data_IF_388365795938
#
_entry.id   IF_388365795938
#
_cell.length_a   1.000
_cell.length_b   1.000
_cell.length_c   1.000
_cell.angle_alpha   90.00
_cell.angle_beta   90.00
_cell.angle_gamma   90.00
#
_symmetry.space_group_name_H-M   'P 1'
#
loop_
_entity.id
_entity.type
_entity.pdbx_description
1 polymer ?
#
# COMPACT_ATOMS: atom_id res chain seq x y z
N UNK A 1 29.15 -18.55 -16.49
CA UNK A 1 28.16 -19.52 -15.83
C UNK A 1 26.93 -18.93 -15.44
N UNK A 2 25.71 -19.17 -16.24
CA UNK A 2 24.54 -18.51 -15.94
C UNK A 2 23.83 -18.84 -14.66
N UNK A 3 24.00 -17.69 -13.54
CA UNK A 3 23.17 -17.57 -12.45
C UNK A 3 21.81 -18.48 -12.69
N UNK A 4 21.80 -19.85 -11.43
CA UNK A 4 20.87 -20.19 -11.63
C UNK A 4 19.08 -19.38 -11.64
N UNK A 5 18.27 -20.31 -12.59
CA UNK A 5 16.87 -19.21 -12.42
C UNK A 5 16.19 -19.99 -11.37
N UNK A 6 16.46 -18.79 -9.94
CA UNK A 6 15.63 -18.59 -9.33
C UNK A 6 14.07 -18.53 -9.57
N UNK A 7 13.00 -19.56 -8.93
CA UNK A 7 11.99 -18.87 -9.33
C UNK A 7 11.47 -18.09 -8.48
N UNK A 8 11.00 -16.73 -8.50
CA UNK A 8 10.11 -15.68 -7.84
C UNK A 8 8.75 -16.15 -6.85
N UNK A 9 8.40 -17.55 -7.24
CA UNK A 9 7.32 -17.76 -6.18
C UNK A 9 7.73 -17.89 -4.81
N UNK A 10 8.80 -17.91 -3.99
CA UNK A 10 9.01 -17.38 -2.82
C UNK A 10 8.51 -16.73 -2.60
N UNK A 11 8.81 -15.48 -3.01
CA UNK A 11 9.04 -14.18 -3.08
C UNK A 11 7.39 -13.37 -3.29
N UNK A 12 6.76 -13.83 -4.45
CA UNK A 12 5.21 -13.83 -4.50
C UNK A 12 4.65 -14.77 -3.42
N UNK A 13 4.73 -15.32 -2.93
CA UNK A 13 3.94 -15.75 -1.62
C UNK A 13 4.37 -15.14 -0.41
N UNK A 14 5.61 -14.60 -0.24
CA UNK A 14 5.68 -13.55 0.68
C UNK A 14 5.14 -12.36 0.69
N UNK A 15 5.19 -11.58 -0.43
CA UNK A 15 4.33 -10.76 -0.80
C UNK A 15 2.66 -10.25 -0.71
N UNK A 16 2.24 -11.63 -1.13
CA UNK A 16 1.12 -12.27 -0.74
C UNK A 16 0.53 -12.70 0.74
N UNK A 17 1.59 -13.06 1.81
CA UNK A 17 1.27 -13.25 2.90
C UNK A 17 1.28 -12.13 3.64
N UNK A 18 2.31 -11.33 3.63
CA UNK A 18 3.10 -9.64 4.22
C UNK A 18 1.53 -8.74 3.80
N UNK A 19 1.23 -8.71 2.52
CA UNK A 19 0.27 -7.55 2.26
C UNK A 19 -1.32 -7.96 2.87
N UNK A 20 -1.37 -9.55 3.00
CA UNK A 20 -2.98 -9.14 3.05
C UNK A 20 -3.92 -9.07 4.09
N UNK A 21 -3.13 -8.37 5.35
CA UNK A 21 -3.86 -8.01 6.43
C UNK A 21 -4.16 -6.64 6.20
N UNK A 22 -3.61 -5.37 5.37
CA UNK A 22 -4.04 -4.17 4.98
C UNK A 22 -5.11 -4.55 4.11
N UNK A 23 -4.98 -5.48 3.01
CA UNK A 23 -6.15 -5.69 2.29
C UNK A 23 -7.06 -6.29 2.94
N UNK A 24 -7.74 -6.75 3.85
CA UNK A 24 -8.38 -7.30 4.80
C UNK A 24 -9.45 -6.74 5.60
N UNK A 25 -8.36 -5.30 5.78
CA UNK A 25 -8.83 -4.38 7.18
C UNK A 25 -10.06 -4.33 6.99
N UNK A 26 -11.15 -3.45 6.23
CA UNK A 26 -12.13 -3.10 6.18
C UNK A 26 -13.22 -4.06 7.10
N UNK A 27 -12.40 -5.57 6.58
CA UNK A 27 -12.99 -6.93 7.45
C UNK A 27 -13.06 -7.11 8.57
N UNK A 28 -11.26 -6.77 8.83
CA UNK A 28 -11.00 -6.90 9.98
C UNK A 28 -11.58 -6.23 10.87
N UNK A 29 -11.36 -5.20 10.68
CA UNK A 29 -11.96 -3.72 11.58
C UNK A 29 -13.25 -3.97 12.27
N UNK A 30 -14.40 -4.16 10.75
CA UNK A 30 -15.43 -4.53 11.19
C UNK A 30 -15.90 -5.68 11.46
N UNK A 31 -15.30 -7.07 11.56
CA UNK A 31 -15.35 -7.74 12.47
C UNK A 31 -14.68 -8.20 13.75
N UNK A 32 -13.86 -7.20 14.40
CA UNK A 32 -13.37 -7.00 15.10
C UNK A 32 -15.00 -6.12 16.36
N UNK A 33 -15.26 -5.07 15.59
CA UNK A 33 -16.01 -4.28 16.22
C UNK A 33 -17.35 -4.96 16.25
N UNK A 34 -17.72 -6.20 15.42
CA UNK A 34 -18.95 -6.74 15.70
C UNK A 34 -19.03 -7.88 16.78
N UNK A 35 -17.49 -8.43 16.57
CA UNK A 35 -17.70 -9.58 17.37
C UNK A 35 -16.95 -9.30 18.63
N UNK A 36 -16.57 -8.45 19.31
CA UNK A 36 -15.84 -8.11 20.31
C UNK A 36 -16.59 -6.93 21.21
N UNK A 37 -16.56 -6.51 22.01
CA UNK A 37 -17.11 -5.54 23.08
C UNK A 37 -16.05 -4.28 23.01
N UNK A 38 -16.44 -3.73 21.59
CA UNK A 38 -15.16 -2.25 21.16
C UNK A 38 -15.77 -1.44 20.64
N UNK A 39 -15.89 -0.42 20.67
CA UNK A 39 -16.49 0.69 20.25
C UNK A 39 -16.03 1.09 18.65
N UNK A 40 -16.33 1.22 17.73
CA UNK A 40 -15.95 1.48 16.33
C UNK A 40 -14.83 2.05 16.51
N UNK A 41 -13.84 3.22 17.64
CA UNK A 41 -12.69 4.18 17.08
C UNK A 41 -11.72 3.06 17.85
N UNK A 42 -12.13 1.80 19.13
CA UNK A 42 -11.50 0.88 19.67
C UNK A 42 -11.00 0.09 18.36
N UNK A 43 -11.91 -0.20 17.49
CA UNK A 43 -11.22 -1.64 16.42
C UNK A 43 -10.74 -1.06 15.20
N UNK A 44 -10.74 0.22 14.95
CA UNK A 44 -9.96 1.14 14.19
C UNK A 44 -8.73 1.76 14.95
N UNK A 45 -8.33 1.41 16.00
CA UNK A 45 -7.17 2.33 16.65
C UNK A 45 -6.24 0.15 16.33
N UNK A 46 -6.95 -0.71 16.91
CA UNK A 46 -6.78 -2.39 16.83
C UNK A 46 -5.76 -2.03 15.18
N UNK A 47 -6.70 -1.39 14.54
CA UNK A 47 -6.41 -1.92 12.86
C UNK A 47 -4.82 -0.40 12.71
N UNK A 48 -5.03 0.47 13.28
CA UNK A 48 -4.08 1.02 13.08
C UNK A 48 -2.43 0.73 13.93
N UNK A 49 -2.94 0.00 14.91
CA UNK A 49 -1.74 -0.69 15.89
C UNK A 49 -1.31 -1.81 15.22
N UNK A 50 -2.05 -2.60 14.27
CA UNK A 50 -1.51 -3.51 13.25
C UNK A 50 -0.56 -2.71 12.09
N UNK A 51 -1.01 -1.93 11.91
CA UNK A 51 -0.48 -1.33 10.50
C UNK A 51 0.97 -0.36 11.09
N UNK A 52 0.85 0.25 12.24
CA UNK A 52 1.86 0.80 12.49
C UNK A 52 2.94 -0.05 13.19
N UNK A 53 2.53 -1.52 13.59
CA UNK A 53 3.58 -2.28 14.15
C UNK A 53 3.86 -2.72 12.44
N UNK A 54 3.34 -3.62 11.70
CA UNK A 54 4.12 -3.98 10.52
C UNK A 54 5.26 -2.78 9.71
N UNK A 55 4.72 -1.09 9.96
CA UNK A 55 5.83 0.02 9.22
C UNK A 55 7.17 -0.13 10.05
N UNK A 56 6.54 -0.15 11.47
CA UNK A 56 8.28 -0.39 12.49
C UNK A 56 8.83 -1.32 11.72
N UNK A 57 8.31 -2.80 11.60
CA UNK A 57 9.11 -3.89 11.34
C UNK A 57 10.05 -3.64 10.00
N UNK A 58 9.18 -2.94 8.96
CA UNK A 58 10.26 -2.56 7.71
C UNK A 58 11.19 -1.45 8.12
N UNK A 59 11.30 -0.56 9.14
CA UNK A 59 11.83 0.22 9.71
C UNK A 59 13.08 -0.22 10.38
N UNK A 60 12.73 -1.13 11.17
CA UNK A 60 13.89 -1.35 12.04
C UNK A 60 14.67 -2.22 11.36
N UNK A 61 14.03 -3.34 10.66
CA UNK A 61 15.03 -4.51 10.06
C UNK A 61 15.12 -4.55 8.84
N UNK A 62 14.96 -3.21 8.05
CA UNK A 62 15.90 -2.68 6.83
C UNK A 62 17.23 -2.80 6.55
N UNK A 63 18.02 -2.76 7.79
CA UNK A 63 19.33 -2.17 8.17
C UNK A 63 20.09 -3.66 8.87
N UNK A 64 19.08 -4.63 9.08
CA UNK A 64 19.10 -5.84 9.36
C UNK A 64 18.96 -7.43 8.64
N UNK A 65 18.44 -6.72 7.85
CA UNK A 65 18.26 -7.83 6.48
C UNK A 65 19.96 -8.88 6.10
N UNK A 66 20.97 -8.16 6.19
CA UNK A 66 21.50 -8.43 6.02
C UNK A 66 22.86 -9.06 6.44
N UNK A 67 22.30 -8.69 7.74
CA UNK A 67 23.18 -9.87 8.85
C UNK A 67 22.29 -11.15 9.70
N UNK A 68 20.84 -10.85 9.46
CA UNK A 68 20.62 -12.16 9.70
C UNK A 68 19.90 -12.71 8.22
N UNK A 69 19.90 -12.38 7.30
CA UNK A 69 19.53 -13.15 6.15
C UNK A 69 18.31 -13.45 6.17
N UNK A 70 17.59 -13.49 4.69
CA UNK A 70 16.30 -13.38 3.95
C UNK A 70 15.41 -14.49 4.44
N UNK A 71 16.21 -15.73 4.77
CA UNK A 71 15.48 -17.00 5.34
C UNK A 71 14.97 -17.07 6.54
N UNK A 72 15.93 -16.82 7.18
CA UNK A 72 15.75 -16.18 8.89
C UNK A 72 14.51 -15.35 9.31
N UNK A 73 14.65 -14.53 8.85
CA UNK A 73 13.72 -12.78 8.99
C UNK A 73 12.01 -13.65 8.39
N UNK A 74 12.21 -13.86 7.19
CA UNK A 74 11.02 -14.61 6.46
C UNK A 74 10.07 -15.69 7.59
N UNK A 75 11.10 -16.70 8.24
CA UNK A 75 10.69 -17.51 8.77
C UNK A 75 10.11 -16.37 10.50
N UNK A 76 11.11 -16.33 10.93
CA UNK A 76 10.76 -15.21 12.28
C UNK A 76 9.13 -14.52 11.71
N UNK A 77 9.18 -13.78 10.71
CA UNK A 77 7.76 -12.50 10.36
C UNK A 77 6.73 -13.66 10.33
N UNK A 78 7.08 -15.04 9.56
CA UNK A 78 5.45 -15.76 9.03
C UNK A 78 5.07 -16.45 10.32
N UNK A 79 6.07 -17.02 11.47
CA UNK A 79 5.77 -17.22 13.43
C UNK A 79 5.51 -15.74 13.40
N UNK A 80 5.75 -15.24 13.90
CA UNK A 80 5.39 -13.72 14.55
C UNK A 80 3.58 -13.40 13.64
N UNK A 81 3.51 -13.84 13.12
CA UNK A 81 2.16 -13.59 12.00
C UNK A 81 1.31 -14.65 12.63
N UNK A 82 2.00 -16.05 12.61
CA UNK A 82 0.49 -17.15 12.94
C UNK A 82 0.63 -17.07 14.27
N UNK A 83 1.49 -16.82 15.06
CA UNK A 83 1.37 -16.78 16.63
C UNK A 83 0.61 -15.48 16.92
N UNK A 84 0.46 -14.41 16.51
CA UNK A 84 0.26 -12.80 16.82
C UNK A 84 -1.17 -12.91 16.14
N UNK A 85 -1.59 -13.28 14.96
CA UNK A 85 -3.39 -13.31 14.04
C UNK A 85 -3.79 -14.70 14.97
N UNK A 86 -3.17 -15.97 14.89
CA UNK A 86 -3.73 -16.67 15.26
C UNK A 86 -4.07 -16.92 16.90
N UNK A 87 -3.58 -16.75 17.79
CA UNK A 87 -3.45 -16.13 18.84
C UNK A 87 -4.76 -15.03 18.95
N UNK A 88 -4.87 -14.06 18.03
CA UNK A 88 -5.87 -12.93 18.24
C UNK A 88 -7.43 -13.62 18.05
N UNK A 89 -7.29 -14.64 17.17
CA UNK A 89 -8.27 -15.23 16.41
C UNK A 89 -9.04 -16.06 17.94
N UNK A 90 -8.37 -16.85 18.69
CA UNK A 90 -8.88 -17.96 19.15
C UNK A 90 -9.06 -17.16 20.54
N UNK A 91 -8.84 -15.59 20.60
CA UNK A 91 -9.62 -15.28 22.20
C UNK A 91 -10.32 -14.43 22.02
N UNK A 92 -11.21 -13.89 23.23
CA UNK A 92 -11.81 -12.93 22.91
C UNK A 92 -12.02 -11.76 24.06
N UNK A 93 -10.70 -11.76 24.80
CA UNK A 93 -10.03 -11.09 25.88
C UNK A 93 -9.42 -9.82 24.61
N UNK A 94 -9.90 -8.72 24.24
CA UNK A 94 -9.87 -7.23 24.08
C UNK A 94 -7.90 -7.19 24.20
N UNK A 95 -7.21 -6.93 25.49
CA UNK A 95 -5.85 -6.84 25.57
C UNK A 95 -4.84 -7.98 24.69
N UNK A 96 -5.58 -9.47 24.68
CA UNK A 96 -4.76 -10.31 23.66
C UNK A 96 -4.79 -10.14 22.61
N UNK A 97 -6.08 -9.82 22.11
CA UNK A 97 -6.40 -9.37 20.63
C UNK A 97 -5.54 -7.97 20.00
N UNK A 98 -5.61 -7.34 20.90
CA UNK A 98 -4.76 -5.78 20.51
C UNK A 98 -2.53 -6.64 20.91
N UNK A 99 -2.64 -7.38 21.32
CA UNK A 99 -1.05 -7.72 21.83
C UNK A 99 -0.96 -8.45 20.35
N UNK A 100 -2.28 -9.23 19.86
CA UNK A 100 -1.99 -10.36 18.81
C UNK A 100 -1.78 -9.62 17.08
N UNK A 101 -2.78 -8.18 17.16
CA UNK A 101 -2.80 -7.72 15.82
C UNK A 101 -1.22 -6.79 16.06
N UNK A 102 -1.22 -6.49 17.12
CA UNK A 102 0.54 -5.96 17.51
C UNK A 102 1.84 -6.94 16.77
N UNK A 103 1.66 -8.22 17.46
CA UNK A 103 2.47 -9.45 17.04
C UNK A 103 2.58 -9.62 15.54
N UNK A 104 1.48 -9.75 15.23
CA UNK A 104 1.34 -9.89 13.79
C UNK A 104 1.54 -9.27 13.03
N UNK A 105 1.29 -8.11 13.19
CA UNK A 105 1.32 -6.44 12.49
C UNK A 105 3.06 -6.64 11.91
N UNK A 106 3.73 -6.90 13.18
CA UNK A 106 5.45 -6.69 12.84
C UNK A 106 5.90 -8.24 12.68
N UNK A 107 5.27 -9.12 12.30
CA UNK A 107 5.25 -10.36 11.73
C UNK A 107 4.74 -10.28 10.55
N UNK A 108 4.09 -9.23 9.68
CA UNK A 108 3.61 -8.93 8.27
C UNK A 108 4.39 -7.81 7.63
N UNK A 109 5.18 -7.18 8.21
CA UNK A 109 5.77 -6.06 7.88
C UNK A 109 7.08 -6.66 8.02
N UNK A 110 7.66 -7.25 8.88
CA UNK A 110 8.85 -8.32 8.72
C UNK A 110 9.01 -8.95 6.95
N UNK A 111 7.94 -10.34 6.98
CA UNK A 111 7.80 -10.76 5.58
C UNK A 111 7.40 -10.00 4.19
N UNK A 112 7.08 -8.84 4.45
CA UNK A 112 7.02 -7.54 3.27
C UNK A 112 8.51 -7.38 2.99
N UNK A 113 9.08 -6.70 4.18
CA UNK A 113 10.73 -5.80 3.74
C UNK A 113 11.41 -7.00 3.43
N UNK A 114 11.42 -8.71 3.85
CA UNK A 114 11.86 -9.61 3.19
C UNK A 114 11.65 -9.72 1.57
N UNK A 115 10.13 -9.51 1.33
CA UNK A 115 9.66 -9.91 0.47
C UNK A 115 10.13 -8.71 -1.04
N UNK A 116 10.25 -7.19 -0.54
CA UNK A 116 10.72 -6.05 -1.07
C UNK A 116 12.09 -6.11 -1.68
N UNK A 117 12.52 -6.22 -0.67
CA UNK A 117 14.27 -6.75 -0.98
C UNK A 117 14.56 -7.49 -1.87
N UNK A 118 14.01 -8.71 -1.95
CA UNK A 118 14.06 -10.13 -2.55
C UNK A 118 14.02 -9.60 -3.95
N UNK A 119 12.27 -9.10 -3.61
CA UNK A 119 12.09 -8.68 -5.77
C UNK A 119 12.90 -7.87 -6.22
N UNK A 120 13.10 -6.62 -5.26
CA UNK A 120 14.38 -5.37 -5.87
C UNK A 120 15.36 -6.11 -6.42
N UNK A 121 15.81 -7.18 -5.72
CA UNK A 121 17.03 -8.05 -6.31
C UNK A 121 16.84 -8.77 -7.77
N UNK A 122 15.54 -9.19 -7.67
CA UNK A 122 15.41 -9.88 -9.11
C UNK A 122 15.65 -9.76 -10.37
N UNK A 123 15.55 -10.00 -11.57
CA UNK A 123 15.82 -9.50 -12.65
C UNK A 123 14.74 -8.30 -13.68
N UNK A 124 13.50 -9.13 -12.93
CA UNK A 124 12.72 -8.43 -13.57
C UNK A 124 11.75 -8.27 -12.22
N UNK A 125 12.04 -7.05 -11.44
CA UNK A 125 11.28 -6.53 -10.42
C UNK A 125 9.85 -5.83 -10.85
N UNK A 126 9.26 -5.89 -11.48
CA UNK A 126 8.33 -5.49 -12.13
C UNK A 126 7.13 -6.75 -12.28
N UNK A 127 7.46 -7.68 -12.97
CA UNK A 127 6.60 -8.62 -12.95
C UNK A 127 6.47 -9.77 -11.56
N UNK A 128 7.38 -9.44 -11.21
CA UNK A 128 7.23 -10.37 -9.16
C UNK A 128 6.26 -9.78 -8.62
N UNK A 129 6.54 -8.26 -8.64
CA UNK A 129 5.77 -7.15 -8.22
C UNK A 129 4.10 -7.29 -8.52
N UNK A 130 3.81 -7.31 -9.79
CA UNK A 130 2.64 -7.75 -10.41
C UNK A 130 2.19 -8.93 -9.88
N UNK A 131 2.92 -10.27 -10.09
CA UNK A 131 2.31 -11.41 -9.51
C UNK A 131 1.88 -11.28 -8.26
N UNK A 132 2.76 -10.64 -7.21
CA UNK A 132 2.65 -10.57 -6.17
C UNK A 132 1.12 -9.96 -5.45
N UNK A 133 1.08 -8.43 -6.47
CA UNK A 133 -0.51 -7.63 -6.37
C UNK A 133 -1.44 -9.11 -6.88
N UNK A 134 -1.28 -9.37 -8.17
CA UNK A 134 -2.57 -10.58 -8.50
C UNK A 134 -2.83 -11.54 -7.30
N UNK A 135 -1.56 -12.09 -6.59
CA UNK A 135 -1.66 -13.29 -5.57
C UNK A 135 -2.41 -12.69 -4.50
N UNK A 136 -2.36 -11.48 -3.66
CA UNK A 136 -2.61 -10.81 -2.93
C UNK A 136 -4.10 -10.75 -3.10
N UNK A 137 -4.53 -10.09 -4.04
CA UNK A 137 -5.73 -9.03 -4.43
C UNK A 137 -6.81 -10.57 -4.80
N UNK A 138 -6.12 -11.64 -5.67
CA UNK A 138 -7.18 -13.34 -5.57
C UNK A 138 -7.15 -13.83 -3.92
N UNK A 139 -6.56 -13.85 -3.34
CA UNK A 139 -6.39 -14.72 -2.05
C UNK A 139 -7.51 -13.16 -0.76
N UNK A 140 -6.96 -11.93 -1.46
CA UNK A 140 -8.56 -11.58 -0.51
C UNK A 140 -9.48 -11.51 -0.86
N UNK A 141 -10.08 -11.34 -2.13
CA UNK A 141 -10.76 -11.27 -2.65
C UNK A 141 -11.53 -12.52 -2.62
N UNK A 142 -11.13 -13.73 -2.36
CA UNK A 142 -11.08 -14.85 -2.08
C UNK A 142 -12.02 -15.04 -0.62
N UNK A 143 -11.48 -14.41 0.28
CA UNK A 143 -11.08 -14.04 2.15
C UNK A 143 -12.55 -13.24 1.72
N UNK A 144 -12.84 -12.46 1.21
CA UNK A 144 -14.01 -11.48 1.26
C UNK A 144 -15.17 -12.28 0.62
N UNK A 145 -15.11 -13.61 -0.32
CA UNK A 145 -16.33 -13.93 -0.53
C UNK A 145 -16.61 -15.03 0.24
N UNK A 146 -15.60 -15.68 1.01
CA UNK A 146 -15.68 -16.30 1.88
C UNK A 146 -16.20 -16.32 3.52
N UNK A 147 -15.61 -15.19 3.75
CA UNK A 147 -15.66 -14.95 5.33
C UNK A 147 -17.27 -14.93 5.61
N UNK A 148 -18.42 -13.80 5.15
CA UNK A 148 -19.76 -14.20 5.67
C UNK A 148 -20.44 -15.07 5.53
N UNK A 149 -20.03 -16.10 5.23
CA UNK A 149 -20.68 -17.72 4.99
C UNK A 149 -20.19 -18.49 6.34
N UNK A 150 -18.88 -17.97 7.30
CA UNK A 150 -18.33 -18.73 8.12
C UNK A 150 -19.27 -18.49 9.11
N UNK A 151 -20.35 -17.51 9.30
CA UNK A 151 -20.76 -17.47 10.38
C UNK A 151 -20.14 -15.79 11.42
N UNK A 152 -20.62 -15.18 12.23
CA UNK A 152 -20.24 -14.59 13.05
C UNK A 152 -19.02 -14.39 13.88
N UNK A 153 -18.16 -13.25 14.01
CA UNK A 153 -17.18 -13.14 15.27
C UNK A 153 -15.99 -12.83 14.44
N UNK A 154 -14.93 -12.62 14.98
CA UNK A 154 -13.65 -11.54 14.43
C UNK A 154 -12.70 -12.30 14.13
N UNK A 155 -12.63 -13.51 14.10
CA UNK A 155 -11.85 -15.09 14.61
C UNK A 155 -11.34 -15.01 12.48
N UNK A 156 -13.10 -15.13 11.61
CA UNK A 156 -12.17 -15.44 10.55
C UNK A 156 -11.15 -14.73 9.95
N UNK A 157 -11.27 -13.04 9.39
CA UNK A 157 -10.35 -12.53 8.72
C UNK A 157 -8.84 -12.60 9.27
N UNK A 158 -8.49 -13.06 10.62
CA UNK A 158 -7.07 -12.97 11.45
C UNK A 158 -6.79 -14.13 11.23
N UNK A 159 -8.30 -15.52 11.17
CA UNK A 159 -7.73 -16.83 11.00
C UNK A 159 -7.09 -17.25 9.51
N UNK A 160 -7.51 -16.30 8.42
CA UNK A 160 -7.41 -16.35 7.41
C UNK A 160 -5.89 -16.00 6.77
N UNK A 161 -5.27 -14.81 7.76
CA UNK A 161 -3.66 -14.02 7.45
C UNK A 161 -2.83 -15.21 8.32
N UNK A 162 -3.43 -16.18 9.34
CA UNK A 162 -2.17 -16.41 9.98
C UNK A 162 -2.39 -18.42 9.54
N UNK A 163 -3.39 -18.72 8.59
CA UNK A 163 -3.42 -20.00 8.02
C UNK A 163 -2.33 -19.62 6.80
N UNK A 164 -2.91 -17.79 5.82
CA UNK A 164 -1.97 -18.19 4.62
C UNK A 164 -0.03 -17.84 5.40
N UNK A 165 0.02 -17.11 6.29
CA UNK A 165 1.32 -17.03 6.69
C UNK A 165 2.19 -18.80 7.16
N UNK A 166 0.91 -19.39 7.64
CA UNK A 166 1.34 -20.71 7.83
C UNK A 166 1.64 -22.32 6.63
N UNK A 167 0.44 -21.63 5.55
CA UNK A 167 0.76 -21.83 4.32
C UNK A 167 1.88 -22.00 3.42
N UNK A 168 2.69 -20.68 3.64
CA UNK A 168 3.37 -19.87 2.76
C UNK A 168 4.82 -20.66 3.75
N UNK A 169 4.92 -21.13 4.77
CA UNK A 169 6.19 -21.48 5.65
C UNK A 169 6.93 -22.20 4.67
N UNK A 170 6.95 -23.36 3.94
CA UNK A 170 7.70 -24.09 3.75
C UNK A 170 8.22 -24.01 2.48
N UNK A 171 7.43 -22.85 1.76
CA UNK A 171 8.17 -22.00 0.45
C UNK A 171 9.82 -21.09 0.92
N UNK A 172 9.82 -20.88 2.08
CA UNK A 172 10.91 -19.92 2.73
C UNK A 172 12.23 -21.37 2.53
N UNK A 173 12.28 -22.35 2.64
CA UNK A 173 13.51 -23.36 2.25
C UNK A 173 13.90 -23.43 0.91
N UNK A 174 13.16 -22.42 0.13
CA UNK A 174 13.66 -21.98 -1.33
C UNK A 174 14.45 -20.74 -1.28
N UNK A 175 14.47 -20.01 0.09
CA UNK A 175 15.08 -18.68 -0.13
C UNK A 175 16.95 -18.60 0.28
N UNK A 176 17.14 -18.15 -0.23
CA UNK A 176 19.04 -17.77 -0.36
C UNK A 176 19.39 -17.71 1.53
N UNK A 177 19.92 -18.55 2.32
CA UNK A 177 20.35 -18.88 3.61
C UNK A 177 20.55 -17.28 3.93
N UNK A 178 22.02 -16.52 2.89
CA UNK A 178 22.42 -15.84 2.83
C UNK A 178 21.79 -14.21 1.65
N UNK A 179 21.86 -12.74 2.42
CA UNK A 179 21.16 -11.77 1.52
C UNK A 179 22.85 -12.05 0.30
N UNK A 180 22.34 -11.79 -0.68
CA UNK A 180 23.70 -11.34 -1.92
C UNK A 180 24.27 -10.08 -1.91
N UNK A 181 25.57 -9.77 -1.97
CA UNK A 181 26.55 -8.64 -1.53
C UNK A 181 25.44 -7.66 -2.15
N UNK A 182 24.79 -6.65 -1.35
CA UNK A 182 24.27 -5.95 -1.69
C UNK A 182 25.45 -5.07 -2.55
N UNK A 183 25.34 -4.58 -3.64
CA UNK A 183 26.59 -3.40 -3.86
C UNK A 183 26.40 -2.33 -3.52
N UNK A 184 27.74 -2.15 -3.22
CA UNK A 184 27.97 -0.84 -2.04
C UNK A 184 27.25 0.31 -1.81
N UNK A 185 26.23 0.53 -1.38
CA UNK A 185 25.33 1.68 -1.05
C UNK A 185 26.27 2.95 -0.79
N UNK A 186 27.00 3.91 -1.67
CA UNK A 186 27.57 4.98 -1.81
C UNK A 186 26.65 5.90 -0.54
N UNK A 187 26.57 5.80 0.48
CA UNK A 187 25.50 6.48 1.57
C UNK A 187 26.26 7.96 1.52
N UNK A 188 27.46 7.82 1.17
CA UNK A 188 28.04 9.51 1.45
C UNK A 188 28.09 10.30 0.12
N UNK A 189 27.05 10.62 -0.07
CA UNK A 189 26.74 11.78 -1.51
C UNK A 189 26.22 12.54 -1.15
N UNK A 190 26.53 13.96 -1.78
CA UNK A 190 26.19 15.13 -1.43
C UNK A 190 25.09 15.27 -1.50
N UNK A 191 24.37 16.21 -0.64
CA UNK A 191 22.91 16.86 -0.36
C UNK A 191 22.27 16.25 -1.15
N UNK A 192 20.72 15.90 -0.50
CA UNK A 192 19.71 15.55 -1.83
C UNK A 192 19.69 16.76 -2.51
N UNK A 193 19.34 15.64 -3.72
CA UNK A 193 18.58 17.11 -5.16
C UNK A 193 17.62 17.47 -4.56
N UNK A 194 16.98 18.68 -5.50
CA UNK A 194 15.68 19.02 -5.22
C UNK A 194 15.29 19.36 -3.69
N UNK A 195 15.94 19.55 -2.51
CA UNK A 195 15.52 19.22 -1.55
C UNK A 195 13.41 19.90 -1.27
N UNK A 196 13.49 20.98 -1.51
CA UNK A 196 11.95 21.51 -1.64
C UNK A 196 10.87 20.69 -2.18
N UNK A 197 11.40 20.36 -2.93
CA UNK A 197 10.17 18.83 -4.25
C UNK A 197 10.19 18.55 -3.11
N UNK A 198 11.56 17.31 -3.21
CA UNK A 198 11.45 16.32 -2.23
C UNK A 198 10.79 16.16 -0.77
N UNK A 199 11.05 17.44 0.25
CA UNK A 199 10.21 17.32 1.17
C UNK A 199 8.58 18.00 0.86
N UNK A 200 8.46 18.78 -0.15
CA UNK A 200 6.81 18.92 -0.14
C UNK A 200 6.25 17.52 -0.52
N UNK A 201 7.09 16.51 -1.12
CA UNK A 201 6.17 15.34 -1.65
C UNK A 201 6.21 14.40 0.16
N UNK A 202 7.22 14.33 0.84
CA UNK A 202 7.95 13.55 1.42
C UNK A 202 6.74 14.24 2.71
N UNK A 203 6.25 15.35 3.15
CA UNK A 203 5.08 16.22 3.63
C UNK A 203 3.59 15.65 3.51
N UNK A 204 3.52 15.31 1.73
CA UNK A 204 2.33 15.31 1.60
C UNK A 204 1.87 14.26 1.76
N UNK A 205 2.76 12.77 1.54
CA UNK A 205 2.40 11.54 1.34
C UNK A 205 1.93 10.98 2.58
N UNK A 206 2.60 11.49 3.88
CA UNK A 206 1.17 10.93 5.24
C UNK A 206 0.01 11.27 4.86
N UNK A 207 -0.39 12.82 4.69
CA UNK A 207 -1.80 12.81 4.57
C UNK A 207 -2.99 12.13 3.54
N UNK A 208 -2.02 11.75 2.23
CA UNK A 208 -2.61 11.25 1.12
C UNK A 208 -2.91 9.67 1.22
N UNK A 209 -1.91 9.24 2.17
CA UNK A 209 -2.28 7.97 2.31
C UNK A 209 -2.61 7.46 3.72
N UNK A 210 -2.66 8.42 4.46
CA UNK A 210 -4.21 8.64 5.73
C UNK A 210 -5.17 8.88 5.62
N UNK A 211 -5.83 9.83 4.55
CA UNK A 211 -6.90 9.92 3.98
C UNK A 211 -7.82 8.56 3.63
N UNK A 212 -6.65 8.14 2.57
CA UNK A 212 -7.02 6.65 1.53
C UNK A 212 -7.29 5.57 2.83
N UNK A 213 -6.80 5.39 3.57
CA UNK A 213 -6.65 4.38 4.76
C UNK A 213 -7.81 4.55 5.78
N UNK A 214 -8.46 5.79 5.63
CA UNK A 214 -9.25 6.47 6.84
C UNK A 214 -10.65 5.88 6.11
N UNK A 215 -10.83 5.94 4.73
CA UNK A 215 -11.77 5.66 4.10
C UNK A 215 -11.61 3.69 3.93
N UNK A 216 -11.02 3.11 3.72
CA UNK A 216 -10.82 2.01 3.64
C UNK A 216 -11.14 1.02 5.31
N UNK A 217 -10.26 1.60 5.96
CA UNK A 217 -10.28 1.50 7.19
C UNK A 217 -12.04 1.03 7.54
N UNK A 218 -12.80 1.49 7.83
CA UNK A 218 -14.48 2.10 7.80
C UNK A 218 -15.17 1.48 6.52
N UNK A 219 -14.78 1.13 5.33
CA UNK A 219 -15.58 0.70 4.11
C UNK A 219 -16.86 -0.10 4.43
N UNK A 220 -16.36 -1.31 5.10
CA UNK A 220 -17.37 -2.54 5.02
C UNK A 220 -18.24 -1.80 6.31
N UNK A 221 -18.00 -0.84 7.27
CA UNK A 221 -19.23 -0.30 8.24
C UNK A 221 -20.24 0.63 6.99
N UNK A 222 -19.51 1.43 6.67
CA UNK A 222 -20.41 2.01 5.48
C UNK A 222 -21.43 1.05 4.65
N UNK A 223 -20.90 0.04 4.14
CA UNK A 223 -21.24 -0.59 3.22
C UNK A 223 -22.87 -1.45 4.51
N UNK A 224 -22.36 -2.08 5.20
CA UNK A 224 -23.49 -2.59 6.65
C UNK A 224 -24.62 -1.74 7.07
N UNK A 225 -23.77 -1.01 7.80
CA UNK A 225 -24.74 0.01 8.60
C UNK A 225 -25.53 1.39 7.77
N UNK A 226 -24.86 2.21 6.60
CA UNK A 226 -25.23 3.19 5.81
C UNK A 226 -26.08 2.87 4.75
N UNK A 227 -25.24 1.87 3.99
CA UNK A 227 -26.12 1.64 2.48
C UNK A 227 -27.00 0.16 2.62
N UNK A 228 -27.16 0.03 4.17
CA UNK A 228 -27.72 -1.53 4.27
C UNK A 228 -27.93 -2.66 3.61
N UNK A 229 -26.58 -2.83 3.45
CA UNK A 229 -25.72 -3.93 2.30
C UNK A 229 -25.99 -5.36 3.35
N UNK A 230 -26.06 -6.62 2.63
CA UNK A 230 -25.57 -7.81 3.29
C UNK A 230 -24.29 -8.18 3.24
N UNK A 231 -23.82 -8.55 4.13
CA UNK A 231 -22.25 -8.72 4.57
C UNK A 231 -21.41 -9.23 2.81
N UNK A 232 -22.28 -10.34 2.48
CA UNK A 232 -21.91 -11.02 0.71
C UNK A 232 -22.20 -10.10 0.31
N UNK A 233 -23.16 -9.06 0.02
CA UNK A 233 -22.90 -8.03 -1.27
C UNK A 233 -21.80 -6.79 -0.90
N UNK A 234 -21.23 -6.61 0.28
CA UNK A 234 -20.34 -6.04 0.30
C UNK A 234 -18.81 -6.75 0.61
N UNK A 235 -19.23 -8.27 0.55
CA UNK A 235 -17.98 -8.77 0.35
C UNK A 235 -17.50 -8.87 -1.35
N UNK A 236 -18.55 -9.07 -1.99
CA UNK A 236 -18.34 -9.12 -3.43
C UNK A 236 -17.91 -7.66 -4.18
N UNK A 237 -18.69 -6.57 -3.45
CA UNK A 237 -18.07 -5.21 -4.38
C UNK A 237 -16.13 -5.12 -3.67
N UNK A 238 -16.28 -5.73 -2.23
CA UNK A 238 -14.59 -5.34 -2.34
C UNK A 238 -13.93 -6.10 -3.03
N UNK A 239 -14.39 -7.91 -3.30
CA UNK A 239 -13.73 -8.74 -4.07
C UNK A 239 -12.88 -8.32 -5.59
N UNK A 240 -14.36 -7.12 -6.46
CA UNK A 240 -14.37 -6.70 -7.66
C UNK A 240 -13.93 -5.19 -7.40
N UNK A 241 -13.68 -4.82 -6.31
CA UNK A 241 -13.00 -3.48 -6.26
C UNK A 241 -11.36 -3.78 -6.29
N UNK A 242 -10.80 -4.95 -5.60
CA UNK A 242 -9.53 -5.22 -5.64
C UNK A 242 -9.40 -6.05 -7.16
N UNK A 243 -10.05 -6.55 -7.52
CA UNK A 243 -9.87 -7.11 -8.96
C UNK A 243 -9.43 -5.61 -9.76
N UNK A 244 -10.35 -4.34 -9.75
CA UNK A 244 -10.29 -3.29 -10.88
C UNK A 244 -8.67 -2.47 -10.42
N UNK A 245 -8.41 -2.70 -9.19
CA UNK A 245 -7.33 -2.18 -8.77
C UNK A 245 -5.88 -2.85 -9.56
N UNK A 246 -6.17 -3.88 -10.01
CA UNK A 246 -5.00 -4.80 -10.72
C UNK A 246 -5.65 -3.78 -12.00
N UNK A 247 -6.56 -3.71 -12.85
CA UNK A 247 -6.23 -3.12 -14.00
C UNK A 247 -5.62 -1.87 -13.68
N UNK A 248 -5.80 -0.89 -12.40
CA UNK A 248 -5.50 0.83 -12.26
C UNK A 248 -3.98 0.28 -12.23
N UNK A 249 -3.25 -1.02 -11.90
CA UNK A 249 -1.73 -0.77 -12.04
C UNK A 249 -1.32 -1.52 -13.56
N UNK A 250 -2.02 -2.02 -14.10
CA UNK A 250 -1.99 -2.25 -15.01
C UNK A 250 -1.70 -0.81 -16.55
N UNK A 251 -3.06 -0.42 -15.96
CA UNK A 251 -2.92 0.86 -16.76
C UNK A 251 -2.50 2.07 -16.65
N UNK A 252 -1.55 2.20 -15.27
CA UNK A 252 -0.77 2.78 -15.20
C UNK A 252 0.56 2.62 -15.71
N UNK A 253 1.14 1.24 -16.01
CA UNK A 253 2.08 0.88 -16.85
C UNK A 253 2.22 1.00 -17.97
N UNK A 254 0.47 0.94 -18.62
CA UNK A 254 0.67 1.28 -20.31
C UNK A 254 0.64 2.56 -20.86
N UNK A 255 -0.05 3.53 -19.62
CA UNK A 255 -0.07 5.04 -20.29
C UNK A 255 1.31 5.66 -20.13
N UNK A 256 1.79 4.90 -18.52
CA UNK A 256 3.59 5.32 -19.03
C UNK A 256 3.58 6.75 -18.92
N UNK A 257 4.87 7.24 -19.25
CA UNK A 257 5.01 9.00 -19.38
C UNK A 257 4.36 9.63 -20.55
N UNK A 258 3.83 9.46 -21.14
CA UNK A 258 2.43 9.88 -22.49
C UNK A 258 1.47 10.75 -21.20
N UNK A 259 1.04 10.63 -20.56
CA UNK A 259 0.56 11.75 -20.02
C UNK A 259 1.16 13.12 -19.23
N UNK A 260 2.48 12.50 -19.02
CA UNK A 260 3.02 13.36 -18.35
C UNK A 260 2.85 12.94 -17.00
N UNK A 261 3.14 13.71 -15.57
CA UNK A 261 3.10 13.46 -14.24
C UNK A 261 1.80 13.97 -13.61
N UNK A 262 1.91 15.82 -13.73
CA UNK A 262 1.08 16.13 -13.10
C UNK A 262 -0.25 16.04 -13.76
N UNK A 263 -0.78 15.58 -14.60
CA UNK A 263 -2.45 15.05 -15.16
C UNK A 263 -3.04 13.95 -14.06
N UNK A 264 -2.49 12.89 -14.28
CA UNK A 264 -2.55 11.81 -13.65
C UNK A 264 -2.05 11.97 -11.72
N UNK A 265 -1.75 12.90 -11.23
CA UNK A 265 -1.49 13.41 -10.01
C UNK A 265 -2.70 14.18 -9.65
N UNK A 266 -2.54 15.15 -10.51
CA UNK A 266 -3.83 16.06 -10.27
C UNK A 266 -5.20 15.84 -10.33
N UNK A 267 -5.72 15.40 -11.59
CA UNK A 267 -6.91 14.77 -11.98
C UNK A 267 -7.44 13.69 -11.18
N UNK A 268 -6.24 12.84 -11.14
CA UNK A 268 -6.33 11.43 -10.44
C UNK A 268 -6.75 11.76 -8.54
N UNK A 269 -6.14 12.31 -8.36
CA UNK A 269 -6.69 12.86 -6.59
C UNK A 269 -8.10 13.56 -6.90
N UNK A 270 -8.55 14.44 -7.43
CA UNK A 270 -9.57 14.70 -7.38
C UNK A 270 -10.41 14.26 -7.23
N UNK A 271 -10.37 13.14 -8.76
CA UNK A 271 -11.17 11.84 -9.02
C UNK A 271 -11.42 11.35 -7.86
N UNK A 272 -10.51 11.05 -7.12
CA UNK A 272 -10.36 9.76 -5.95
C UNK A 272 -11.28 10.58 -4.59
N UNK A 273 -10.49 11.82 -4.33
CA UNK A 273 -11.63 12.77 -3.42
C UNK A 273 -13.07 12.96 -3.68
N UNK A 274 -13.47 12.86 -5.03
CA UNK A 274 -14.93 12.78 -5.27
C UNK A 274 -15.49 10.57 -5.31
N UNK A 275 -14.79 10.02 -5.38
CA UNK A 275 -15.07 8.48 -5.10
C UNK A 275 -15.24 8.16 -3.11
N UNK A 276 -14.35 9.18 -2.80
CA UNK A 276 -14.55 9.13 -1.05
C UNK A 276 -15.02 10.11 -0.76
N UNK A 277 -15.80 10.61 -1.14
CA UNK A 277 -17.30 11.57 -0.69
C UNK A 277 -18.83 10.47 -1.13
N UNK A 278 -18.34 10.15 -2.17
CA UNK A 278 -19.36 9.07 -2.88
C UNK A 278 -19.52 7.53 -1.97
N UNK A 279 -18.58 7.35 -1.51
CA UNK A 279 -18.51 5.70 -0.79
C UNK A 279 -18.97 5.77 0.84
N UNK A 280 -18.94 7.32 1.32
CA UNK A 280 -18.96 8.00 2.42
C UNK A 280 -20.22 8.33 2.76
N UNK A 281 -21.05 8.60 1.47
CA UNK A 281 -22.40 9.21 1.15
C UNK A 281 -23.43 8.48 1.00
N UNK A 282 -22.71 7.14 0.67
CA UNK A 282 -23.70 6.06 0.15
C UNK A 282 -24.50 5.41 0.70
N UNK A 283 -25.90 5.44 -0.23
CA UNK A 283 -27.26 4.98 0.52
C UNK A 283 -27.65 3.52 0.31
N UNK A 284 -27.48 3.01 -0.85
CA UNK A 284 -27.33 1.86 -1.56
C UNK A 284 -26.05 1.24 -2.38
N UNK A 285 -26.32 0.08 -2.88
CA UNK A 285 -25.29 -1.02 -3.42
C UNK A 285 -24.74 0.26 -4.78
N UNK A 286 -25.81 1.12 -5.30
CA UNK A 286 -25.02 1.23 -6.38
C UNK A 286 -23.69 2.67 -6.28
N UNK A 287 -24.46 3.34 -5.28
CA UNK A 287 -23.05 4.48 -5.21
C UNK A 287 -21.89 4.22 -3.81
N UNK A 288 -22.54 3.11 -3.48
CA UNK A 288 -21.50 2.24 -2.41
C UNK A 288 -19.93 1.40 -3.66
N UNK A 289 -20.76 0.65 -4.42
CA UNK A 289 -19.92 -0.24 -5.00
C UNK A 289 -19.43 1.20 -6.63
N UNK A 290 -19.94 1.82 -6.88
CA UNK A 290 -19.05 2.92 -7.41
C UNK A 290 -18.05 3.32 -7.18
N UNK A 291 -18.30 4.35 -5.71
CA UNK A 291 -17.77 4.72 -4.90
C UNK A 291 -16.24 3.82 -4.75
N UNK A 292 -16.25 2.86 -4.06
CA UNK A 292 -15.57 1.68 -4.21
C UNK A 292 -14.73 1.26 -4.59
N UNK A 293 -15.15 0.92 -5.76
CA UNK A 293 -14.24 0.45 -7.66
C UNK A 293 -13.90 1.64 -8.06
N UNK A 294 -14.29 2.65 -8.40
CA UNK A 294 -13.57 3.34 -9.23
C UNK A 294 -12.40 3.89 -8.35
N UNK A 295 -12.36 3.97 -6.90
CA UNK A 295 -11.77 4.38 -5.97
C UNK A 295 -9.97 3.42 -6.18
N UNK A 296 -10.28 2.47 -5.53
CA UNK A 296 -9.83 1.07 -6.15
C UNK A 296 -9.07 1.43 -7.58
N UNK A 297 -9.46 1.45 -8.72
CA UNK A 297 -9.02 1.74 -9.73
C UNK A 297 -8.12 2.75 -9.94
N UNK A 298 -8.61 3.99 -9.35
CA UNK A 298 -7.56 5.10 -9.62
C UNK A 298 -6.41 5.23 -8.61
N UNK A 299 -6.46 4.70 -7.41
CA UNK A 299 -5.85 5.05 -6.17
C UNK A 299 -4.53 4.12 -6.55
N UNK A 300 -4.23 3.14 -7.04
CA UNK A 300 -2.78 3.15 -7.66
C UNK A 300 -2.04 3.16 -8.73
N UNK A 301 -3.07 3.98 -9.94
CA UNK A 301 -2.73 4.76 -10.64
C UNK A 301 -2.19 5.92 -10.58
N UNK A 302 -2.67 6.95 -9.36
CA UNK A 302 -2.25 7.92 -8.57
C UNK A 302 -0.55 7.84 -8.30
N UNK A 303 -0.94 6.59 -6.96
CA UNK A 303 0.13 6.08 -6.10
C UNK A 303 1.12 5.80 -6.87
N UNK A 304 1.73 5.19 -8.24
CA UNK A 304 2.50 5.15 -9.13
C UNK A 304 3.16 6.13 -9.63
N UNK A 305 2.61 6.97 -9.98
CA UNK A 305 3.13 8.45 -10.55
C UNK A 305 3.74 9.12 -9.79
N UNK A 306 3.06 9.32 -8.53
CA UNK A 306 3.97 9.69 -7.08
C UNK A 306 5.25 9.38 -6.69
N UNK A 307 5.18 8.00 -6.84
CA UNK A 307 6.15 7.20 -6.73
C UNK A 307 7.16 7.35 -7.53
N UNK A 308 6.99 7.81 -8.94
CA UNK A 308 7.19 7.60 -9.86
C UNK A 308 7.86 9.08 -10.08
N UNK A 309 7.36 10.54 -9.53
CA UNK A 309 7.94 11.60 -9.48
C UNK A 309 8.88 11.77 -8.39
N UNK A 310 8.92 11.05 -7.35
CA UNK A 310 9.90 11.54 -6.32
C UNK A 310 11.23 10.53 -6.84
N UNK A 311 10.87 9.25 -7.08
CA UNK A 311 12.21 8.20 -8.50
C UNK A 311 12.96 9.29 -8.94
N UNK A 312 12.04 10.28 -9.89
CA UNK A 312 12.58 11.17 -10.66
C UNK A 312 13.08 12.28 -10.09
N UNK A 313 13.07 12.84 -8.78
CA UNK A 313 13.87 13.67 -8.55
C UNK A 313 15.34 13.47 -7.75
N UNK A 314 15.34 12.26 -7.71
CA UNK A 314 17.08 11.50 -7.29
C UNK A 314 17.07 10.23 -7.73
N UNK A 315 18.17 10.31 -8.92
CA UNK A 315 18.73 8.95 -9.54
C UNK A 315 18.76 7.83 -8.19
N UNK A 316 19.39 8.03 -7.27
CA UNK A 316 19.58 7.21 -6.56
C UNK A 316 18.36 6.20 -5.77
N UNK A 317 16.99 7.08 -5.95
CA UNK A 317 16.06 7.04 -5.48
C UNK A 317 15.79 7.10 -3.79
N UNK A 318 16.37 7.90 -3.46
CA UNK A 318 16.29 8.37 -1.73
C UNK A 318 15.34 9.23 -1.74
N UNK A 319 14.91 9.98 -2.52
CA UNK A 319 13.17 10.25 -2.26
C UNK A 319 12.36 9.49 -2.33
N UNK A 320 12.23 8.40 -3.52
CA UNK A 320 11.27 7.41 -3.34
C UNK A 320 11.03 6.65 -2.02
N UNK A 321 12.20 6.29 -1.54
CA UNK A 321 12.05 5.76 -0.31
C UNK A 321 11.84 6.32 0.83
N UNK A 322 11.95 7.52 0.72
CA UNK A 322 11.49 8.46 2.28
C UNK A 322 10.11 8.96 1.85
N UNK A 323 9.53 8.88 0.55
CA UNK A 323 8.19 9.17 0.66
C UNK A 323 7.28 7.73 0.30
N UNK A 324 8.08 6.82 0.18
CA UNK A 324 6.96 5.27 0.48
C UNK A 324 7.17 5.29 2.21
N UNK A 325 8.31 5.59 2.82
CA UNK A 325 8.69 5.83 4.19
C UNK A 325 7.67 6.27 4.84
N UNK A 326 7.05 7.44 4.19
CA UNK A 326 6.30 8.70 4.95
C UNK A 326 4.36 8.06 4.26
N UNK A 327 4.28 7.45 3.44
CA UNK A 327 2.96 6.89 3.18
C UNK A 327 2.86 5.47 4.22
N UNK A 328 3.95 4.81 4.26
CA UNK A 328 3.29 3.56 5.58
C UNK A 328 2.89 4.35 6.85
N UNK A 329 3.57 5.95 7.47
CA UNK A 329 2.97 6.52 8.70
C UNK A 329 1.91 6.62 8.49
N UNK A 330 1.31 7.32 6.90
CA UNK A 330 -0.24 7.96 6.64
C UNK A 330 -1.08 6.69 6.74
N UNK A 331 -0.89 5.68 6.51
CA UNK A 331 -1.50 3.75 6.16
C UNK A 331 -1.71 3.68 7.30
N UNK A 332 -0.98 3.96 8.53
CA UNK A 332 -0.91 3.10 9.79
C UNK A 332 -1.98 4.13 10.47
N UNK A 333 -1.91 5.12 10.61
CA UNK A 333 -2.92 5.92 11.53
C UNK A 333 -4.36 6.64 10.31
N UNK A 334 -4.72 5.93 9.25
CA UNK A 334 -5.62 6.06 8.60
C UNK A 334 -7.07 5.19 9.43
N UNK A 335 -7.10 3.87 9.59
CA UNK A 335 -7.77 3.23 10.24
C UNK A 335 -8.65 3.74 11.66
N UNK A 336 -8.00 4.41 12.60
CA UNK A 336 -8.14 5.15 13.74
C UNK A 336 -8.62 6.65 13.16
N UNK A 337 -8.09 7.54 12.26
CA UNK A 337 -8.29 8.16 11.74
C UNK A 337 -10.29 8.37 11.36
N UNK A 338 -10.04 7.38 10.25
CA UNK A 338 -11.44 7.23 9.79
C UNK A 338 -12.49 6.48 10.82
N UNK A 339 -12.32 6.12 11.57
CA UNK A 339 -12.97 5.69 12.48
C UNK A 339 -14.02 6.75 13.54
N UNK A 340 -12.81 7.10 14.22
CA UNK A 340 -13.12 8.55 15.06
C UNK A 340 -13.44 9.50 14.48
N UNK A 341 -13.43 10.10 13.24
CA UNK A 341 -14.51 10.59 12.24
C UNK A 341 -15.61 10.41 12.08
N UNK A 342 -15.73 8.73 11.39
CA UNK A 342 -16.90 8.98 11.43
C UNK A 342 -17.75 8.42 12.98
N UNK A 343 -17.36 8.06 14.16
CA UNK A 343 -17.92 8.45 15.40
C UNK A 343 -18.57 9.61 15.53
N UNK A 344 -17.70 10.81 15.83
CA UNK A 344 -17.99 11.77 15.77
C UNK A 344 -18.85 12.90 14.78
N UNK A 345 -18.84 12.34 13.93
CA UNK A 345 -19.64 13.31 12.66
C UNK A 345 -20.12 12.65 11.62
N UNK A 346 -20.33 11.57 11.67
CA UNK A 346 -20.85 9.96 10.47
C UNK A 346 -20.60 10.10 9.35
N UNK A 347 -19.94 9.08 8.73
CA UNK A 347 -19.97 8.83 7.52
C UNK A 347 -19.86 9.82 6.27
N UNK A 348 -20.96 10.66 6.27
CA UNK A 348 -20.91 11.68 5.04
C UNK A 348 -20.44 12.95 5.44
N UNK A 349 -20.17 13.55 6.67
CA UNK A 349 -18.97 14.40 7.25
C UNK A 349 -17.68 13.87 7.09
N UNK A 350 -17.33 12.78 7.59
CA UNK A 350 -15.70 12.33 7.56
C UNK A 350 -15.91 12.15 5.72
N UNK A 351 -16.06 11.82 5.14
CA UNK A 351 -16.53 11.80 3.56
C UNK A 351 -15.56 13.07 2.86
N UNK A 352 -16.93 14.39 3.69
CA UNK A 352 -16.65 15.38 3.37
C UNK A 352 -14.64 15.99 3.86
N UNK A 353 -14.49 15.44 5.05
CA UNK A 353 -13.78 16.39 5.77
C UNK A 353 -12.46 15.44 5.11
N UNK A 354 -12.05 14.18 4.47
CA UNK A 354 -11.51 13.72 3.79
C UNK A 354 -11.33 13.75 2.62
N UNK A 355 -12.00 13.92 1.79
CA UNK A 355 -12.40 14.49 0.40
C UNK A 355 -11.54 15.99 0.42
N UNK A 356 -12.13 17.06 1.24
CA UNK A 356 -11.70 18.15 1.43
C UNK A 356 -9.92 18.53 1.83
N UNK A 357 -9.28 17.33 2.48
CA UNK A 357 -8.13 17.04 2.90
C UNK A 357 -6.99 16.84 1.76
N UNK A 358 -7.96 16.05 0.91
CA UNK A 358 -7.11 15.36 -0.07
C UNK A 358 -7.10 15.99 -1.52
N UNK A 359 -7.93 17.17 -1.67
CA UNK A 359 -8.24 18.22 -1.99
C UNK A 359 -6.73 19.00 -1.71
N UNK A 360 -6.47 19.35 -0.86
CA UNK A 360 -5.78 20.43 0.00
C UNK A 360 -4.18 19.84 -0.22
N UNK A 361 -4.18 18.39 -0.28
CA UNK A 361 -2.77 17.95 -0.90
C UNK A 361 -3.00 17.86 -2.06
N UNK A 362 -3.56 17.81 -2.92
CA UNK A 362 -3.71 17.68 -4.36
C UNK A 362 -2.86 18.93 -4.93
N UNK A 363 -2.82 19.92 -4.11
CA UNK A 363 -1.97 21.32 -4.74
C UNK A 363 -0.80 21.01 -4.89
N UNK A 364 -0.23 20.87 -3.32
CA UNK A 364 1.44 20.31 -3.46
C UNK A 364 2.37 19.74 -4.14
N UNK A 365 1.42 18.49 -4.50
CA UNK A 365 1.76 17.28 -5.56
C UNK A 365 1.60 17.90 -6.75
N UNK A 366 1.04 18.05 -6.97
CA UNK A 366 0.44 18.86 -8.86
C UNK A 366 1.74 19.95 -9.09
N UNK A 367 1.98 20.71 -8.11
CA UNK A 367 2.61 21.84 -8.23
C UNK A 367 4.16 21.58 -8.21
N UNK A 368 4.67 20.11 -7.71
CA UNK A 368 6.17 19.52 -8.10
C UNK A 368 6.19 18.72 -8.98
N UNK A 369 5.01 18.20 -9.68
CA UNK A 369 5.19 17.49 -10.99
C UNK A 369 5.28 18.47 -11.59
N UNK A 370 4.12 19.76 -12.12
CA UNK A 370 4.66 20.89 -13.23
C UNK A 370 5.66 21.15 -12.99
N UNK A 371 6.25 22.02 -12.03
CA UNK A 371 7.87 22.56 -11.89
C UNK A 371 8.85 21.81 -12.30
N UNK A 372 8.48 20.18 -12.30
CA UNK A 372 9.71 19.41 -13.42
C UNK A 372 9.35 19.50 -14.58
N UNK A 373 7.89 19.30 -15.29
CA UNK A 373 7.48 19.79 -16.96
C UNK A 373 8.78 20.77 -17.19
N UNK A 374 8.66 21.79 -16.90
CA UNK A 374 9.18 23.09 -17.48
C UNK A 374 11.11 23.08 -17.22
N UNK A 375 11.36 22.16 -15.98
CA UNK A 375 12.95 22.19 -15.90
C UNK A 375 13.54 20.95 -17.21
N UNK A 376 12.49 20.17 -17.30
CA UNK A 376 12.93 19.13 -18.79
C UNK A 376 12.80 19.59 -20.44
N UNK A 377 12.02 20.69 -19.93
CA UNK A 377 11.49 21.23 -21.59
C UNK A 377 12.56 22.50 -21.99
N UNK A 378 13.40 22.83 -20.44
CA UNK A 378 14.20 24.07 -21.10
C UNK A 378 15.57 22.88 -20.99
N UNK A 379 15.92 21.87 -21.14
CA UNK A 379 16.90 21.97 -20.90
C UNK A 379 16.97 20.35 -22.00
N UNK A 380 16.11 20.27 -22.40
CA UNK A 380 16.86 20.05 -24.43
C UNK A 380 17.54 20.11 -25.21
N UNK A 381 17.76 19.23 -25.76
CA UNK A 381 18.76 19.28 -26.84
C UNK A 381 18.95 20.35 -27.23
N UNK A 382 19.84 21.59 -27.09
CA UNK A 382 20.39 22.91 -27.85
C UNK A 382 20.55 22.68 -29.26
N UNK A 383 19.60 22.69 -30.40
CA UNK A 383 19.83 22.42 -32.23
C UNK A 383 21.42 23.08 -32.01
N UNK A 384 21.95 21.57 -32.26
CA UNK A 384 23.12 21.97 -32.62
C UNK A 384 23.23 22.51 -34.17
N UNK A 385 23.46 24.18 -34.08
CA UNK A 385 23.39 25.03 -35.38
C UNK A 385 24.47 24.24 -35.92
N UNK A 386 23.61 23.94 -37.34
CA UNK A 386 24.34 23.20 -38.71
C UNK A 386 25.28 24.17 -39.19
N UNK A 387 25.52 24.92 -39.28
CA UNK A 387 26.91 25.88 -39.24
C UNK A 387 27.69 25.99 -39.22
N UNK A 388 28.41 25.31 -37.78
CA UNK A 388 29.54 24.83 -37.11
C UNK A 388 29.97 23.88 -37.83
N UNK A 389 30.09 22.41 -38.49
CA UNK A 389 30.09 21.67 -39.06
C UNK A 389 30.89 22.06 -40.41
N UNK A 390 31.08 23.45 -41.20
CA UNK A 390 31.70 23.83 -42.60
C UNK A 390 32.85 23.93 -42.09
N UNK A 391 33.71 24.62 -41.35
CA UNK A 391 35.09 24.64 -41.10
C UNK A 391 36.37 23.70 -40.98
N UNK A 392 36.01 22.59 -41.04
CA UNK A 392 37.52 21.84 -40.70
C UNK A 392 37.54 21.06 -42.42
N UNK A 393 37.40 21.40 -43.78
CA UNK A 393 37.02 20.75 -44.97
C UNK A 393 38.23 21.67 -45.73
N UNK A 394 38.94 22.30 -45.17
CA UNK A 394 39.91 23.09 -45.89
C UNK A 394 41.20 23.48 -45.31
N UNK A 395 42.15 22.57 -44.85
CA UNK A 395 43.17 22.86 -44.74
C UNK A 395 44.39 21.62 -44.89
#
# INVERSE_FOLDING_TARGET
MSAPRTTPWPLVALFTAGYLAPYLLPTTVGRLESGLPLSATQAGAIGSALLLSSAAAGFLLASRLDRIGPRALARLGLLLAVLGYGGAALTTAVPAVIAGAAVGGFGSGTITAVAATGIAAQRDPHRTTTLGLLGVSALAGAVYLTVPHLGPGHAQPLAAIALTSLAVWPLTARLSPRTAPALPRTATGPRLPHLRSGLLLAAAMPCWSAVQNSLWGVSGRIGLTQAHLGEATVGVVFAVALGTGLLGVVGAGALGPRLGQALPIGLGTVLIAGCIALSASATDLTSFATGEIAWNLLYPVVLSYVIGLAASLDPRGRWAVLVGSASSLGTAVGPVTGSLLAARAGFPAMGTVLAVALLAVAVPLTAVALRRRTTTVATGPALTDPSAARLDVAA
#
